data_IF_102279563232
#
_entry.id   IF_102279563232
#
_cell.length_a   1.000
_cell.length_b   1.000
_cell.length_c   1.000
_cell.angle_alpha   90.00
_cell.angle_beta   90.00
_cell.angle_gamma   90.00
#
_symmetry.space_group_name_H-M   'P 1'
#
loop_
_entity.id
_entity.type
_entity.pdbx_description
1 polymer ?
#
# COMPACT_ATOMS: atom_id res chain seq x y z
N UNK A 1 28.03 -16.77 19.36
CA UNK A 1 27.54 -15.47 19.31
C UNK A 1 26.59 -15.22 19.45
N UNK A 2 26.39 -13.94 20.43
CA UNK A 2 25.27 -13.89 21.27
C UNK A 2 23.86 -12.93 20.37
N UNK A 3 22.70 -13.89 19.88
CA UNK A 3 21.99 -13.17 19.43
C UNK A 3 21.11 -12.12 20.68
N UNK A 4 21.68 -10.56 20.04
CA UNK A 4 21.61 -9.54 21.20
C UNK A 4 20.29 -9.28 20.21
N UNK A 5 19.28 -9.75 20.61
CA UNK A 5 17.48 -9.83 20.76
C UNK A 5 17.24 -8.18 20.80
N UNK A 6 16.87 -7.29 19.60
CA UNK A 6 16.57 -6.00 19.58
C UNK A 6 15.25 -6.35 19.71
N UNK A 7 14.77 -5.63 20.94
CA UNK A 7 13.43 -5.51 21.19
C UNK A 7 12.37 -5.01 20.44
N UNK A 8 11.83 -5.49 19.19
CA UNK A 8 11.11 -4.92 18.22
C UNK A 8 9.85 -4.09 18.87
N UNK A 9 10.13 -2.83 19.57
CA UNK A 9 9.11 -1.33 19.72
C UNK A 9 8.74 -1.47 18.52
N UNK A 10 7.51 -1.86 18.31
CA UNK A 10 6.41 -1.75 17.65
C UNK A 10 5.33 -0.86 17.48
N UNK A 11 5.40 -0.68 18.73
CA UNK A 11 3.83 0.07 19.32
C UNK A 11 4.16 1.40 20.11
N UNK A 12 3.65 2.44 19.84
CA UNK A 12 3.90 3.94 19.74
C UNK A 12 2.80 4.35 20.61
N UNK A 13 2.23 4.61 21.75
CA UNK A 13 1.25 5.50 22.14
C UNK A 13 0.90 7.08 22.11
N UNK A 14 0.23 7.59 21.63
CA UNK A 14 -0.22 9.16 21.78
C UNK A 14 -1.39 9.44 22.84
N UNK A 15 -0.69 10.66 23.09
CA UNK A 15 -1.73 11.19 24.12
C UNK A 15 -3.05 11.04 24.21
N UNK A 16 -3.78 10.29 22.77
CA UNK A 16 -5.31 10.54 22.44
C UNK A 16 -5.20 8.93 21.95
N UNK A 17 -4.94 8.51 22.35
CA UNK A 17 -5.23 6.44 22.83
C UNK A 17 -4.87 5.94 21.32
N UNK A 18 -3.89 6.35 20.54
CA UNK A 18 -3.78 5.66 19.06
C UNK A 18 -2.61 4.55 19.38
N UNK A 19 -2.25 3.64 19.03
CA UNK A 19 -1.44 2.80 18.69
C UNK A 19 -1.06 2.61 17.55
N UNK A 20 0.58 3.49 17.29
CA UNK A 20 0.89 3.57 15.70
C UNK A 20 2.14 2.38 15.36
N UNK A 21 2.24 1.45 14.38
CA UNK A 21 3.15 0.38 13.74
C UNK A 21 3.61 0.93 12.69
N UNK A 22 4.75 1.35 12.35
CA UNK A 22 5.30 2.09 11.15
C UNK A 22 5.99 0.76 10.36
N UNK A 23 5.63 0.71 9.55
CA UNK A 23 6.37 -0.33 8.42
C UNK A 23 8.10 -0.58 8.01
N UNK A 24 8.34 0.72 8.84
CA UNK A 24 10.13 0.78 8.93
C UNK A 24 10.36 1.95 8.99
N UNK A 25 10.87 1.60 10.38
CA UNK A 25 11.63 3.24 10.91
C UNK A 25 13.23 3.26 10.46
N UNK A 26 14.50 4.06 10.49
CA UNK A 26 15.29 4.27 10.55
C UNK A 26 16.22 4.20 11.84
N UNK A 27 15.69 4.89 12.98
CA UNK A 27 16.41 5.12 13.97
C UNK A 27 15.13 5.61 15.30
N UNK A 28 15.14 4.35 16.40
CA UNK A 28 14.76 4.82 17.84
C UNK A 28 14.22 6.06 17.70
N UNK A 29 14.77 7.39 17.63
CA UNK A 29 14.00 8.40 17.91
C UNK A 29 13.12 8.85 16.91
N UNK A 30 13.19 8.30 15.83
CA UNK A 30 11.63 8.73 14.84
C UNK A 30 10.33 7.71 15.60
N UNK A 31 10.90 7.15 16.44
CA UNK A 31 9.75 6.37 17.16
C UNK A 31 9.00 6.76 18.42
N UNK A 32 9.30 8.21 18.24
CA UNK A 32 9.28 8.94 19.91
C UNK A 32 8.99 10.44 19.54
N UNK A 33 7.93 10.96 18.92
CA UNK A 33 7.32 12.11 18.96
C UNK A 33 6.73 12.66 17.56
N UNK A 34 5.46 12.42 16.91
CA UNK A 34 5.02 11.98 16.03
C UNK A 34 3.72 13.31 16.29
N UNK A 35 3.29 14.08 15.44
CA UNK A 35 1.81 14.52 15.10
C UNK A 35 1.08 13.94 15.63
N UNK A 36 0.16 14.42 16.59
CA UNK A 36 -1.30 13.31 16.48
C UNK A 36 -1.76 12.70 15.53
N UNK A 37 -1.87 11.71 15.08
CA UNK A 37 -2.84 10.82 14.22
C UNK A 37 -4.39 11.64 14.31
N UNK A 38 -4.47 12.33 13.10
CA UNK A 38 -5.95 12.30 12.51
C UNK A 38 -6.65 11.77 11.79
N UNK A 39 -7.63 10.54 11.59
CA UNK A 39 -7.90 9.76 10.68
C UNK A 39 -8.93 10.86 10.12
N UNK A 40 -9.58 12.23 10.47
CA UNK A 40 -10.45 12.81 9.84
C UNK A 40 -10.02 14.11 9.54
N UNK A 41 -8.68 14.01 9.20
CA UNK A 41 -7.70 15.47 8.47
C UNK A 41 -7.11 14.83 7.12
N UNK A 42 -6.82 15.10 6.24
CA UNK A 42 -5.97 15.02 5.10
C UNK A 42 -4.59 16.39 5.11
N UNK A 43 -3.25 15.99 4.41
CA UNK A 43 -2.63 16.51 4.34
C UNK A 43 -1.69 16.90 2.73
N UNK A 44 -1.46 17.87 2.40
CA UNK A 44 -0.68 18.48 1.23
C UNK A 44 0.65 17.70 1.55
N UNK A 45 1.12 17.17 2.56
CA UNK A 45 2.89 16.91 2.54
C UNK A 45 2.68 15.33 3.07
N UNK A 46 3.56 14.57 3.60
CA UNK A 46 3.53 13.12 3.38
C UNK A 46 4.05 13.04 5.21
N UNK A 47 3.25 12.77 6.16
CA UNK A 47 3.45 12.81 7.33
C UNK A 47 3.97 12.05 8.02
N UNK A 48 3.67 10.74 7.12
CA UNK A 48 3.52 9.46 7.85
C UNK A 48 4.05 8.32 6.63
N UNK A 49 5.01 7.24 7.13
CA UNK A 49 5.47 6.06 5.75
C UNK A 49 4.31 5.65 5.21
N UNK A 50 4.18 4.98 3.74
CA UNK A 50 2.48 4.74 3.27
C UNK A 50 2.74 3.25 3.91
N UNK A 51 1.49 3.12 4.60
CA UNK A 51 1.05 1.97 5.45
C UNK A 51 1.17 2.01 6.54
N UNK A 52 1.66 3.24 7.38
CA UNK A 52 1.32 2.76 8.70
C UNK A 52 -0.22 2.92 9.09
N UNK A 53 -0.08 2.13 10.40
CA UNK A 53 -1.20 1.70 10.81
C UNK A 53 -1.42 2.20 11.88
N UNK A 54 -2.49 3.24 12.25
CA UNK A 54 -2.54 3.26 13.05
C UNK A 54 -4.37 2.58 14.28
N UNK A 55 -4.08 2.48 15.37
CA UNK A 55 -5.23 1.70 15.83
C UNK A 55 -5.68 2.38 17.16
N UNK A 56 -6.94 2.55 16.87
CA UNK A 56 -8.14 3.41 18.41
C UNK A 56 -8.96 2.77 18.46
N UNK A 57 -9.28 2.07 19.79
CA UNK A 57 -9.88 1.40 20.21
C UNK A 57 -10.26 0.13 19.17
N UNK A 58 -11.66 0.14 18.47
CA UNK A 58 -12.31 -1.00 17.76
C UNK A 58 -11.76 -0.97 16.72
N UNK A 59 -11.22 0.84 16.18
CA UNK A 59 -11.17 0.89 14.60
C UNK A 59 -9.87 0.82 14.02
N UNK A 60 -9.31 0.69 13.02
CA UNK A 60 -8.11 0.29 12.44
C UNK A 60 -7.63 1.13 11.30
N UNK A 61 -6.72 2.04 10.87
CA UNK A 61 -6.44 2.84 9.94
C UNK A 61 -5.24 2.15 9.09
N UNK A 62 -4.98 2.90 7.56
CA UNK A 62 -3.89 2.95 7.26
C UNK A 62 -3.39 4.28 6.08
N UNK A 63 -2.22 4.62 6.30
CA UNK A 63 -2.02 5.64 5.78
C UNK A 63 -1.68 5.78 4.40
N UNK A 64 -2.49 6.56 3.64
CA UNK A 64 -2.86 6.65 2.23
C UNK A 64 -2.19 7.32 1.53
N UNK A 65 -1.79 7.65 0.31
CA UNK A 65 -1.96 8.71 -0.82
C UNK A 65 -3.00 8.47 -1.36
N UNK A 66 -4.09 9.65 -1.81
CA UNK A 66 -5.09 9.47 -2.92
C UNK A 66 -4.25 9.38 -4.39
N UNK A 67 -4.69 9.09 -5.31
CA UNK A 67 -4.61 9.62 -6.42
C UNK A 67 -4.79 10.78 -7.25
N UNK A 68 -4.72 10.93 -8.66
CA UNK A 68 -4.69 11.98 -9.23
C UNK A 68 -6.25 12.74 -8.88
N UNK A 69 -7.53 11.43 -9.04
CA UNK A 69 -8.73 11.77 -8.71
C UNK A 69 -9.15 12.42 -7.42
N UNK A 70 -9.77 13.08 -6.80
CA UNK A 70 -9.77 13.51 -5.52
C UNK A 70 -11.17 12.64 -5.33
N UNK A 71 -11.32 12.45 -4.07
CA UNK A 71 -12.23 11.34 -3.35
C UNK A 71 -13.34 12.23 -2.70
N UNK A 72 -14.64 12.68 -3.32
CA UNK A 72 -15.56 13.84 -3.09
C UNK A 72 -16.67 12.48 -2.27
N UNK A 73 -16.76 11.44 -2.41
CA UNK A 73 -17.89 10.85 -1.38
C UNK A 73 -17.43 9.96 -0.07
N UNK A 74 -17.80 10.17 1.25
CA UNK A 74 -17.14 9.66 2.38
C UNK A 74 -17.86 8.27 2.33
N UNK A 75 -17.20 7.41 2.89
CA UNK A 75 -17.49 5.80 3.18
C UNK A 75 -17.36 5.08 1.67
N UNK A 76 -16.67 5.82 0.70
CA UNK A 76 -16.64 4.99 -0.27
C UNK A 76 -15.29 3.84 -0.07
N UNK A 77 -16.00 2.86 -0.62
CA UNK A 77 -14.72 1.71 -0.83
C UNK A 77 -13.55 2.08 -1.87
N UNK A 78 -12.37 1.45 -0.99
CA UNK A 78 -10.92 1.77 -1.85
C UNK A 78 -10.25 0.64 -2.04
N UNK A 79 -9.78 0.85 -3.43
CA UNK A 79 -8.69 -0.50 -3.57
C UNK A 79 -7.09 0.43 -4.22
N UNK A 80 -5.96 -0.36 -3.83
CA UNK A 80 -5.16 0.09 -4.62
C UNK A 80 -4.92 0.49 -6.02
N UNK A 81 -4.21 1.04 -6.70
CA UNK A 81 -4.03 1.59 -8.24
C UNK A 81 -3.68 0.17 -8.99
N UNK A 82 -4.05 0.38 -9.54
CA UNK A 82 -3.88 -0.84 -11.20
C UNK A 82 -2.44 -0.95 -11.27
N UNK A 83 -2.11 -1.90 -11.57
CA UNK A 83 -0.26 -2.81 -11.58
C UNK A 83 -0.54 -1.83 -13.10
N UNK A 84 0.57 -0.82 -13.20
CA UNK A 84 0.61 -0.04 -14.18
C UNK A 84 1.66 -0.45 -15.39
N UNK A 85 1.94 -1.67 -15.23
CA UNK A 85 2.74 -2.42 -16.48
C UNK A 85 2.81 -3.87 -16.06
N UNK A 86 2.67 -4.85 -17.09
CA UNK A 86 2.58 -6.00 -17.09
C UNK A 86 4.34 -6.51 -16.37
N UNK A 87 5.05 -5.80 -17.49
CA UNK A 87 6.54 -5.88 -17.66
C UNK A 87 7.54 -5.02 -16.46
N UNK A 88 6.84 -4.85 -15.32
CA UNK A 88 7.10 -4.48 -14.19
C UNK A 88 6.94 -5.18 -13.28
N UNK A 89 6.11 -6.24 -13.27
CA UNK A 89 5.69 -7.31 -12.21
C UNK A 89 6.86 -8.67 -12.57
N UNK A 90 7.46 -8.96 -13.70
CA UNK A 90 8.67 -9.57 -14.11
C UNK A 90 9.34 -9.47 -15.11
N UNK A 91 10.25 -10.14 -14.79
CA UNK A 91 11.65 -10.08 -16.04
C UNK A 91 12.48 -8.54 -16.35
N UNK A 92 12.58 -8.06 -14.98
CA UNK A 92 13.14 -7.06 -15.07
C UNK A 92 14.55 -7.69 -14.37
N UNK A 93 15.76 -7.84 -15.42
CA UNK A 93 16.99 -8.22 -15.09
C UNK A 93 18.05 -7.34 -13.95
N UNK A 94 18.60 -7.75 -13.42
CA UNK A 94 20.18 -7.15 -12.69
C UNK A 94 20.94 -6.45 -13.47
N UNK A 95 21.14 -5.40 -13.82
CA UNK A 95 22.26 -5.30 -14.78
C UNK A 95 23.19 -5.24 -14.64
N UNK A 96 23.95 -5.91 -15.31
CA UNK A 96 25.53 -6.11 -15.62
C UNK A 96 26.12 -4.43 -15.62
N UNK A 97 26.98 -3.95 -14.61
CA UNK A 97 27.39 -2.99 -14.91
C UNK A 97 28.78 -3.41 -14.64
N UNK A 98 30.10 -2.63 -15.36
CA UNK A 98 30.85 -3.09 -14.99
C UNK A 98 31.79 -2.80 -13.76
N UNK A 99 32.16 -4.35 -12.94
CA UNK A 99 32.50 -4.02 -11.96
C UNK A 99 31.79 -4.25 -10.32
N UNK A 100 30.26 -4.07 -10.52
CA UNK A 100 29.30 -4.31 -9.23
C UNK A 100 29.07 -5.67 -9.18
N UNK A 101 29.84 -6.08 -8.41
CA UNK A 101 29.08 -7.51 -7.70
C UNK A 101 28.20 -7.28 -6.47
N UNK A 102 27.00 -7.18 -6.67
CA UNK A 102 26.44 -7.13 -5.48
C UNK A 102 26.47 -8.29 -4.11
N UNK A 103 27.33 -7.30 -3.14
CA UNK A 103 27.84 -7.88 -1.95
C UNK A 103 26.09 -8.00 -1.07
N UNK A 104 26.80 -9.29 -0.26
CA UNK A 104 25.40 -9.60 0.54
C UNK A 104 25.41 -8.39 1.38
N UNK A 105 24.04 -7.80 1.89
CA UNK A 105 24.00 -6.79 2.85
C UNK A 105 24.05 -5.54 2.11
N UNK A 106 24.40 -5.62 0.67
CA UNK A 106 24.68 -4.12 0.35
C UNK A 106 22.83 -4.01 0.03
N UNK A 107 22.77 -2.46 0.02
CA UNK A 107 21.33 -2.04 -0.26
C UNK A 107 20.61 -1.16 -1.50
N UNK A 108 22.06 -1.45 -2.37
CA UNK A 108 21.34 -0.71 -4.07
C UNK A 108 21.34 -1.94 -4.80
N UNK A 109 20.79 -1.83 -5.78
CA UNK A 109 20.83 -2.67 -6.91
C UNK A 109 20.41 -2.13 -8.20
N UNK A 110 21.32 -1.90 -9.44
CA UNK A 110 20.60 -1.35 -10.93
C UNK A 110 19.57 -2.66 -11.63
N UNK A 111 18.54 -1.81 -11.71
CA UNK A 111 17.51 -2.72 -12.49
C UNK A 111 17.91 -2.49 -13.93
N UNK A 112 17.21 -3.11 -14.72
CA UNK A 112 17.49 -3.09 -16.32
C UNK A 112 16.35 -3.65 -16.99
N UNK A 113 15.40 -3.20 -17.65
CA UNK A 113 14.33 -4.15 -18.86
C UNK A 113 14.38 -3.65 -20.18
N UNK A 114 14.32 -4.52 -20.62
CA UNK A 114 13.86 -4.60 -22.17
C UNK A 114 12.74 -3.55 -22.59
N UNK A 115 11.54 -3.86 -21.84
CA UNK A 115 10.98 -3.21 -21.46
C UNK A 115 10.55 -1.94 -21.24
N UNK A 116 9.13 -1.15 -21.38
CA UNK A 116 8.94 0.39 -21.66
C UNK A 116 8.70 0.30 -19.95
N UNK A 117 9.72 0.16 -19.14
CA UNK A 117 9.33 0.59 -17.27
C UNK A 117 9.56 2.05 -17.05
N UNK A 118 10.00 3.12 -18.14
CA UNK A 118 9.96 4.23 -18.24
C UNK A 118 8.40 5.17 -18.27
N UNK A 119 7.53 4.76 -17.84
CA UNK A 119 6.14 5.01 -17.39
C UNK A 119 6.28 5.85 -15.80
N UNK A 120 4.87 6.43 -15.68
CA UNK A 120 4.74 6.64 -14.48
C UNK A 120 4.50 5.52 -13.58
N UNK A 121 5.12 5.50 -12.18
CA UNK A 121 5.54 6.45 -11.30
C UNK A 121 7.09 6.33 -11.72
N UNK A 122 7.87 5.24 -12.41
CA UNK A 122 9.17 4.86 -12.45
C UNK A 122 9.85 5.88 -12.91
N UNK A 123 9.04 6.58 -13.80
CA UNK A 123 10.05 7.36 -14.77
C UNK A 123 9.87 8.70 -13.87
N UNK A 124 9.71 8.79 -12.93
CA UNK A 124 10.19 10.32 -11.77
C UNK A 124 10.76 9.81 -10.51
N UNK A 125 11.89 10.60 -10.58
CA UNK A 125 12.48 10.20 -9.34
C UNK A 125 12.15 9.84 -8.20
N UNK A 126 12.31 8.39 -7.35
CA UNK A 126 10.93 8.56 -6.30
C UNK A 126 9.51 8.30 -6.64
N UNK A 127 9.67 8.30 -7.68
CA UNK A 127 7.82 8.15 -7.52
C UNK A 127 7.07 6.65 -7.06
N UNK A 128 7.81 5.63 -7.22
CA UNK A 128 7.49 4.56 -6.78
C UNK A 128 8.59 4.37 -5.57
N UNK A 129 8.45 5.29 -4.57
CA UNK A 129 9.60 5.09 -3.50
C UNK A 129 8.24 3.87 -2.07
N UNK A 130 9.19 3.44 -1.43
CA UNK A 130 8.32 2.91 -0.31
C UNK A 130 7.37 1.53 -0.93
N UNK A 131 7.40 1.33 -2.13
CA UNK A 131 6.88 -0.06 -2.97
C UNK A 131 7.58 -0.67 -2.65
N UNK A 132 7.53 -2.23 -3.49
CA UNK A 132 8.74 -3.40 -3.32
C UNK A 132 9.39 -3.48 -4.67
N UNK A 133 10.56 -3.92 -4.09
CA UNK A 133 11.32 -4.82 -5.24
C UNK A 133 11.24 -6.38 -4.90
N UNK A 134 11.25 -7.32 -5.53
CA UNK A 134 11.21 -8.90 -5.21
C UNK A 134 11.78 -9.23 -6.11
N UNK A 135 12.55 -10.65 -5.98
CA UNK A 135 13.23 -11.27 -6.81
C UNK A 135 12.52 -12.44 -7.27
N UNK A 136 11.94 -12.60 -8.49
CA UNK A 136 10.90 -13.39 -9.44
C UNK A 136 11.85 -14.51 -10.06
N UNK A 137 13.12 -14.18 -10.05
CA UNK A 137 13.55 -15.34 -10.98
C UNK A 137 15.35 -15.55 -10.16
N UNK A 138 16.06 -16.84 -10.86
CA UNK A 138 17.04 -16.49 -10.84
C UNK A 138 17.83 -16.59 -9.43
N UNK A 139 19.35 -16.12 -8.83
CA UNK A 139 19.55 -16.38 -7.32
C UNK A 139 19.02 -15.13 -6.57
N UNK A 140 18.35 -15.47 -5.47
CA UNK A 140 17.43 -15.04 -4.56
C UNK A 140 15.78 -14.83 -4.44
N UNK A 141 15.39 -15.97 -5.27
CA UNK A 141 13.81 -16.04 -5.67
C UNK A 141 12.97 -15.99 -4.13
N UNK A 142 12.17 -15.37 -4.50
CA UNK A 142 11.28 -14.65 -2.96
C UNK A 142 11.78 -13.53 -2.37
N UNK A 143 13.05 -13.43 -2.40
CA UNK A 143 13.41 -12.24 -1.64
C UNK A 143 12.46 -10.67 -2.03
N UNK A 144 12.01 -10.57 -0.83
CA UNK A 144 11.41 -8.66 -1.17
C UNK A 144 12.09 -8.03 -0.37
N UNK A 145 11.66 -6.89 -0.70
CA UNK A 145 12.54 -5.56 0.00
C UNK A 145 12.01 -4.45 0.10
N UNK A 146 11.50 -3.06 0.71
CA UNK A 146 10.99 -1.97 0.49
C UNK A 146 11.88 -1.15 -0.45
N UNK A 147 11.62 -0.43 -0.99
CA UNK A 147 11.94 0.70 -1.82
C UNK A 147 12.20 1.73 -1.03
N UNK A 148 13.71 2.36 -0.85
CA UNK A 148 13.74 3.59 0.00
C UNK A 148 13.75 4.93 -1.11
N UNK A 149 14.57 4.16 -2.31
CA UNK A 149 14.88 5.47 -3.16
C UNK A 149 14.90 5.03 -4.38
N UNK A 150 14.60 5.69 -5.22
CA UNK A 150 15.13 4.86 -6.92
C UNK A 150 15.50 6.43 -7.65
N UNK A 151 16.55 6.15 -9.22
CA UNK A 151 16.66 7.14 -9.99
C UNK A 151 15.56 6.80 -10.93
N UNK A 152 15.38 8.39 -11.72
CA UNK A 152 14.25 8.01 -12.40
C UNK A 152 14.59 6.91 -13.85
N UNK A 153 13.42 6.04 -14.17
CA UNK A 153 13.87 5.40 -15.32
C UNK A 153 13.72 6.33 -16.20
N UNK A 154 15.11 5.85 -17.43
CA UNK A 154 15.01 6.75 -18.49
C UNK A 154 14.61 6.08 -19.77
N UNK A 155 14.97 6.68 -20.89
CA UNK A 155 15.20 5.78 -22.28
C UNK A 155 15.73 4.38 -22.09
N UNK A 156 16.67 4.03 -21.71
CA UNK A 156 17.26 2.84 -21.39
C UNK A 156 17.05 1.94 -20.47
N UNK A 157 15.75 2.39 -19.91
CA UNK A 157 15.16 1.66 -19.36
C UNK A 157 16.03 0.50 -17.69
N UNK A 158 17.13 1.57 -17.45
CA UNK A 158 17.96 1.16 -16.23
C UNK A 158 17.96 2.02 -15.21
N UNK A 159 18.24 1.98 -14.20
CA UNK A 159 17.88 2.69 -12.89
C UNK A 159 18.26 1.86 -11.76
N UNK A 160 19.33 2.60 -10.92
CA UNK A 160 19.16 2.92 -9.46
C UNK A 160 18.04 2.55 -8.73
N UNK A 161 18.03 1.46 -7.85
CA UNK A 161 16.93 1.52 -6.85
C UNK A 161 17.63 1.26 -5.19
N UNK A 162 17.93 1.98 -4.06
CA UNK A 162 18.06 1.24 -3.01
C UNK A 162 17.08 1.10 -1.84
N UNK A 163 17.27 0.19 -1.09
CA UNK A 163 16.08 -0.41 -0.24
C UNK A 163 16.72 0.07 1.33
N UNK A 164 15.91 -0.42 1.78
CA UNK A 164 15.62 -0.43 3.11
C UNK A 164 16.42 -1.24 4.01
N UNK A 165 16.21 -2.53 3.10
CA UNK A 165 17.38 -3.68 4.33
C UNK A 165 18.12 -4.21 3.00
N UNK A 166 19.01 -4.72 3.32
CA UNK A 166 20.27 -4.84 2.43
C UNK A 166 20.01 -6.71 2.20
N UNK A 167 20.83 -6.95 1.10
CA UNK A 167 20.13 -8.52 0.46
C UNK A 167 21.28 -9.11 1.31
N UNK A 168 19.93 -10.15 1.81
CA UNK A 168 20.53 -11.81 2.64
C UNK A 168 21.17 -13.06 1.70
N UNK A 169 21.22 -12.79 0.50
CA UNK A 169 21.30 -13.40 -0.44
C UNK A 169 21.83 -12.15 -1.64
N UNK A 170 23.05 -12.89 -2.19
CA UNK A 170 24.04 -11.24 -3.24
C UNK A 170 23.37 -11.34 -4.72
N UNK A 171 22.50 -10.71 -5.48
CA UNK A 171 22.06 -10.22 -6.44
C UNK A 171 23.27 -10.73 -7.80
N UNK A 172 22.93 -11.42 -8.56
CA UNK A 172 23.82 -11.89 -9.71
C UNK A 172 23.22 -11.64 -10.74
N UNK A 173 24.26 -10.64 -11.64
CA UNK A 173 23.87 -9.69 -12.71
C UNK A 173 23.51 -10.85 -14.27
N UNK A 174 22.05 -10.95 -14.87
CA UNK A 174 21.93 -11.55 -15.92
C UNK A 174 21.15 -12.70 -15.13
N UNK A 175 21.17 -13.15 -14.16
CA UNK A 175 20.62 -14.56 -13.51
C UNK A 175 19.67 -14.16 -12.66
N UNK A 176 19.95 -12.72 -11.75
CA UNK A 176 18.92 -12.36 -10.54
C UNK A 176 17.45 -11.80 -11.65
N UNK A 177 16.21 -11.97 -11.75
CA UNK A 177 15.28 -11.48 -12.19
C UNK A 177 14.55 -10.80 -10.85
N UNK A 178 13.81 -9.60 -11.39
CA UNK A 178 13.29 -9.16 -10.50
C UNK A 178 11.61 -8.48 -10.97
N UNK A 179 10.68 -8.35 -10.04
CA UNK A 179 9.92 -7.37 -10.71
C UNK A 179 9.74 -6.10 -8.99
N UNK A 180 9.07 -5.34 -10.08
CA UNK A 180 8.75 -4.03 -9.14
C UNK A 180 6.86 -3.75 -9.02
N UNK A 181 6.91 -3.22 -7.98
CA UNK A 181 5.36 -2.71 -7.89
C UNK A 181 5.44 -1.79 -6.58
N UNK A 182 4.72 -0.47 -7.53
CA UNK A 182 4.30 0.42 -6.15
C UNK A 182 3.80 0.10 -5.20
N UNK A 183 3.67 1.31 -3.95
CA UNK A 183 3.02 0.91 -2.53
C UNK A 183 1.68 0.79 -3.11
N UNK A 184 0.71 -0.38 -2.31
CA UNK A 184 -0.61 -0.29 -2.92
C UNK A 184 -1.34 0.44 -1.94
N UNK A 185 -0.54 1.47 -0.70
CA UNK A 185 -1.10 2.48 -0.17
C UNK A 185 -0.89 3.89 -0.69
N UNK A 186 -0.25 3.89 -2.12
CA UNK A 186 0.10 5.07 -2.97
C UNK A 186 -0.99 5.54 -4.08
N UNK A 187 -1.05 6.36 -4.52
CA UNK A 187 -2.10 6.44 -5.92
C UNK A 187 -3.79 5.80 -5.25
N UNK A 188 -4.36 5.79 -4.34
CA UNK A 188 -5.31 5.02 -4.11
C UNK A 188 -7.02 5.67 -4.85
N UNK A 189 -7.21 4.68 -4.76
CA UNK A 189 -8.48 4.83 -5.85
C UNK A 189 -9.78 4.50 -5.19
N UNK A 190 -10.72 5.36 -5.59
CA UNK A 190 -12.20 4.68 -5.61
C UNK A 190 -12.36 3.29 -6.51
N UNK A 191 -12.99 2.59 -5.75
CA UNK A 191 -12.85 0.81 -6.14
C UNK A 191 -14.37 0.73 -7.21
N UNK A 192 -14.16 0.09 -8.39
CA UNK A 192 -15.24 -0.17 -8.97
C UNK A 192 -14.92 -1.56 -9.84
N UNK A 193 -15.23 -2.53 -8.89
CA UNK A 193 -15.01 -3.92 -9.47
C UNK A 193 -13.57 -4.20 -8.97
N UNK A 194 -13.05 -5.15 -7.95
CA UNK A 194 -11.67 -5.06 -7.21
C UNK A 194 -10.92 -5.69 -8.89
N UNK A 195 -9.89 -4.90 -9.13
CA UNK A 195 -8.75 -4.95 -10.22
C UNK A 195 -7.48 -5.43 -9.59
N UNK A 196 -7.27 -4.90 -8.03
CA UNK A 196 -6.06 -5.16 -7.20
C UNK A 196 -7.01 -5.32 -5.63
N UNK A 197 -5.49 -5.12 -5.00
CA UNK A 197 -6.18 -5.16 -2.91
C UNK A 197 -7.41 -4.11 -2.59
N UNK A 198 -7.91 -4.35 -2.00
CA UNK A 198 -8.68 -3.17 -1.25
C UNK A 198 -8.60 -2.77 0.05
N UNK A 199 -8.25 -1.20 -0.09
CA UNK A 199 -7.50 -0.35 1.11
C UNK A 199 -8.37 0.27 1.77
N UNK A 200 -9.58 -0.67 2.28
CA UNK A 200 -10.66 -0.07 3.10
C UNK A 200 -11.60 1.24 2.61
N UNK A 201 -12.09 2.03 3.13
CA UNK A 201 -13.12 3.20 3.28
C UNK A 201 -12.55 4.65 3.46
N UNK A 202 -12.54 5.40 2.84
CA UNK A 202 -12.52 7.07 3.35
C UNK A 202 -13.25 7.45 4.18
N UNK A 203 -12.49 7.94 5.69
CA UNK A 203 -13.04 8.72 6.99
C UNK A 203 -13.99 10.26 6.63
N UNK A 204 -13.49 10.33 5.39
CA UNK A 204 -13.50 11.61 4.60
C UNK A 204 -13.27 12.11 3.40
N UNK A 205 -14.05 13.47 2.65
CA UNK A 205 -13.24 13.92 1.63
C UNK A 205 -12.34 13.68 1.01
N UNK A 206 -11.34 13.92 0.22
CA UNK A 206 -9.58 14.01 0.09
C UNK A 206 -9.52 14.76 -1.19
N UNK A 207 -8.74 15.83 -1.32
CA UNK A 207 -8.39 16.24 -2.04
C UNK A 207 -7.50 15.57 -3.00
N UNK A 208 -7.23 15.56 -4.37
CA UNK A 208 -6.33 14.80 -5.35
C UNK A 208 -5.21 15.05 -5.08
N UNK A 209 -4.44 14.15 -4.91
CA UNK A 209 -2.78 13.80 -4.65
C UNK A 209 -2.71 13.98 -3.00
N UNK A 210 -3.51 14.41 -1.67
CA UNK A 210 -3.37 14.28 -0.69
C UNK A 210 -3.31 13.06 -0.28
N UNK A 211 -2.42 13.07 1.06
CA UNK A 211 -2.65 11.96 2.22
C UNK A 211 -3.61 12.13 3.22
N UNK A 212 -4.10 10.69 3.70
CA UNK A 212 -5.43 10.68 4.46
C UNK A 212 -4.62 9.18 5.02
N UNK A 213 -6.04 9.19 6.38
CA UNK A 213 -5.90 7.50 6.54
C UNK A 213 -7.43 6.95 6.26
N UNK A 214 -7.06 5.90 5.37
CA UNK A 214 -8.38 4.93 5.20
C UNK A 214 -8.87 3.84 6.51
N UNK A 215 -10.05 3.93 7.01
CA UNK A 215 -10.28 2.69 7.79
C UNK A 215 -10.16 1.60 7.23
N UNK A 216 -9.59 0.76 7.92
CA UNK A 216 -9.61 -0.97 7.44
C UNK A 216 -9.88 -1.76 8.54
N UNK A 217 -10.32 -1.47 9.87
CA UNK A 217 -10.98 -2.45 10.67
C UNK A 217 -12.05 -1.68 11.51
N UNK A 218 -12.96 -2.77 12.35
CA UNK A 218 -13.65 -1.91 13.12
C UNK A 218 -15.15 -1.59 12.31
N UNK A 219 -15.94 -0.93 13.18
CA UNK A 219 -17.00 -0.39 12.73
C UNK A 219 -16.99 1.22 11.42
N UNK A 220 -17.37 1.03 10.89
CA UNK A 220 -17.57 2.36 9.60
C UNK A 220 -18.99 2.60 8.55
N UNK A 221 -19.03 3.58 7.99
CA UNK A 221 -20.00 3.96 7.36
C UNK A 221 -19.35 3.48 6.20
N UNK A 222 -20.47 2.96 5.39
CA UNK A 222 -20.02 2.38 3.70
C UNK A 222 -21.20 3.59 2.70
N UNK A 223 -21.38 3.18 1.69
CA UNK A 223 -22.28 3.44 0.57
C UNK A 223 -22.77 2.26 0.05
N UNK A 224 -24.34 1.83 0.11
CA UNK A 224 -24.58 0.18 -0.59
C UNK A 224 -25.12 0.61 -2.17
N UNK A 225 -24.89 -0.39 -2.61
CA UNK A 225 -25.36 -0.47 -4.54
C UNK A 225 -26.44 -1.18 -3.98
N UNK A 226 -26.92 -1.94 -3.25
CA UNK A 226 -27.99 -2.73 -3.32
C UNK A 226 -28.32 -2.91 -1.75
N UNK A 227 -29.49 -3.73 -1.74
CA UNK A 227 -30.51 -4.10 -0.65
C UNK A 227 -29.61 -5.39 -0.10
N UNK A 228 -28.78 -4.80 1.20
CA UNK A 228 -27.88 -5.73 2.13
C UNK A 228 -28.66 -6.21 3.32
N UNK A 229 -28.77 -6.85 3.78
CA UNK A 229 -29.71 -7.24 4.94
C UNK A 229 -28.17 -7.62 6.21
N UNK A 230 -28.80 -6.75 7.36
CA UNK A 230 -27.80 -6.93 8.18
C UNK A 230 -27.23 -8.75 8.37
N UNK A 231 -26.14 -8.51 9.18
CA UNK A 231 -25.20 -9.99 9.45
C UNK A 231 -24.85 -10.38 7.96
N UNK A 232 -25.14 -9.64 6.83
CA UNK A 232 -24.43 -10.50 5.69
C UNK A 232 -23.03 -9.89 5.55
N UNK A 233 -22.19 -10.44 4.62
CA UNK A 233 -21.05 -10.29 4.28
C UNK A 233 -20.78 -9.41 3.14
N UNK A 234 -20.06 -8.04 3.43
CA UNK A 234 -20.48 -7.21 2.39
C UNK A 234 -19.03 -7.13 0.99
N UNK A 235 -19.11 -6.83 -0.06
CA UNK A 235 -17.80 -7.08 -0.74
C UNK A 235 -17.59 -5.67 -1.17
N UNK A 236 -16.57 -5.41 -2.01
CA UNK A 236 -16.53 -4.40 -2.86
C UNK A 236 -17.29 -4.22 -4.05
N UNK A 237 -18.35 -3.20 -4.35
CA UNK A 237 -19.52 -3.30 -5.22
C UNK A 237 -18.78 -3.14 -6.94
N UNK A 238 -19.58 -3.01 -7.78
CA UNK A 238 -19.16 -2.96 -9.05
C UNK A 238 -19.43 -1.42 -9.61
N UNK A 239 -20.33 -0.87 -8.74
CA UNK A 239 -20.88 0.22 -8.61
C UNK A 239 -19.40 1.45 -7.87
N UNK A 240 -18.93 2.40 -8.53
CA UNK A 240 -17.80 3.00 -7.83
C UNK A 240 -17.97 3.37 -6.49
N UNK A 241 -17.54 2.74 -5.77
CA UNK A 241 -17.35 3.47 -4.04
C UNK A 241 -18.23 3.16 -3.04
N UNK A 242 -19.23 2.10 -3.73
CA UNK A 242 -20.01 1.19 -3.12
C UNK A 242 -20.20 0.03 -2.93
N UNK A 243 -20.85 -0.90 -1.60
CA UNK A 243 -20.59 -2.00 -1.42
C UNK A 243 -21.95 -2.99 -1.92
N UNK A 244 -21.75 -4.40 -2.04
CA UNK A 244 -22.38 -4.75 -2.71
C UNK A 244 -22.60 -6.39 -1.44
N UNK A 245 -23.60 -6.59 -1.73
CA UNK A 245 -24.03 -8.30 -0.70
C UNK A 245 -22.86 -9.29 -1.49
N UNK A 246 -22.25 -10.20 -0.68
CA UNK A 246 -21.12 -11.31 -1.17
C UNK A 246 -22.10 -12.01 -2.21
N UNK A 247 -23.29 -12.41 -2.28
CA UNK A 247 -24.09 -13.37 -3.53
C UNK A 247 -24.05 -12.23 -4.72
N UNK A 248 -23.83 -11.18 -4.40
CA UNK A 248 -23.78 -10.47 -5.98
C UNK A 248 -22.11 -10.90 -6.90
N UNK A 249 -21.94 -11.45 -5.48
CA UNK A 249 -19.97 -11.92 -6.52
C UNK A 249 -19.68 -13.04 -6.03
N UNK A 250 -19.33 -13.87 -6.51
CA UNK A 250 -18.51 -15.26 -5.91
C UNK A 250 -16.94 -15.26 -5.52
N UNK A 251 -16.31 -14.16 -6.73
CA UNK A 251 -14.80 -13.97 -6.29
C UNK A 251 -14.45 -12.87 -5.81
N UNK A 252 -15.00 -11.74 -5.50
CA UNK A 252 -14.68 -10.77 -4.87
C UNK A 252 -14.28 -11.04 -3.46
N UNK A 253 -13.86 -10.53 -3.02
CA UNK A 253 -12.89 -9.81 -1.81
C UNK A 253 -13.87 -9.50 -0.67
N UNK A 254 -14.12 -10.54 0.59
CA UNK A 254 -15.14 -9.65 1.41
C UNK A 254 -13.88 -8.96 1.93
N UNK A 255 -15.20 -7.73 2.36
CA UNK A 255 -14.44 -6.63 3.22
C UNK A 255 -14.83 -6.19 4.22
N UNK A 256 -16.30 -6.93 5.19
CA UNK A 256 -16.81 -6.77 6.41
C UNK A 256 -17.82 -7.33 6.33
N UNK A 257 -18.39 -7.06 7.40
CA UNK A 257 -20.03 -7.63 7.91
C UNK A 257 -20.95 -6.44 8.08
N UNK A 258 -22.00 -6.56 7.62
CA UNK A 258 -23.12 -5.43 7.76
C UNK A 258 -23.50 -5.31 9.28
N UNK A 259 -23.66 -4.55 9.73
CA UNK A 259 -24.16 -3.73 11.17
C UNK A 259 -25.75 -3.38 11.14
N UNK A 260 -25.70 -2.63 9.97
CA UNK A 260 -27.20 -2.41 10.14
C UNK A 260 -27.53 -3.26 8.55
N UNK A 261 -29.27 -2.77 8.32
CA UNK A 261 -29.10 -2.87 6.53
C UNK A 261 -28.81 -1.93 5.66
N UNK A 262 -28.28 -2.19 4.57
CA UNK A 262 -27.98 -1.32 3.40
C UNK A 262 -29.19 -1.39 2.74
N UNK A 263 -29.67 0.00 1.96
CA UNK A 263 -30.29 0.23 0.60
C UNK A 263 -29.69 0.74 -0.59
N UNK A 264 -29.77 0.74 -1.78
CA UNK A 264 -29.75 1.53 -2.51
C UNK A 264 -29.62 3.07 -2.17
N UNK A 265 -29.66 3.83 -3.13
CA UNK A 265 -29.90 5.17 -3.20
C UNK A 265 -28.79 5.97 -2.36
N UNK A 266 -27.69 6.09 -2.49
CA UNK A 266 -26.69 7.02 -1.43
C UNK A 266 -26.37 6.82 0.11
N UNK A 267 -27.41 5.64 0.61
CA UNK A 267 -27.61 5.95 2.33
C UNK A 267 -26.69 5.02 2.72
N UNK A 268 -26.04 5.52 3.60
CA UNK A 268 -24.87 5.36 4.32
C UNK A 268 -24.88 4.02 5.36
N UNK A 269 -24.45 2.59 5.45
CA UNK A 269 -25.11 1.82 6.13
C UNK A 269 -23.71 1.72 7.23
N UNK A 270 -23.59 0.84 7.90
CA UNK A 270 -22.68 0.17 9.29
C UNK A 270 -22.14 -0.86 9.10
N UNK A 271 -21.04 -0.77 9.01
CA UNK A 271 -20.35 -2.16 8.39
C UNK A 271 -19.23 -2.59 9.45
N UNK A 272 -18.96 -3.61 10.05
CA UNK A 272 -17.68 -3.94 10.56
C UNK A 272 -16.68 -4.20 9.70
N UNK A 273 -15.72 -3.88 9.14
CA UNK A 273 -14.12 -4.16 8.67
C UNK A 273 -13.20 -4.81 9.11
N UNK A 274 -12.91 -5.69 8.06
CA UNK A 274 -11.78 -6.58 8.34
C UNK A 274 -10.76 -6.85 7.89
N UNK A 275 -10.29 -5.79 7.17
CA UNK A 275 -9.30 -5.72 6.47
C UNK A 275 -7.70 -6.00 6.94
N UNK A 276 -7.87 -5.49 8.79
CA UNK A 276 -6.81 -5.70 9.03
C UNK A 276 -7.28 -6.26 10.78
N UNK A 277 -8.00 -6.97 10.65
CA UNK A 277 -8.07 -7.58 12.11
C UNK A 277 -6.83 -8.91 12.22
#
# INVERSE_FOLDING_TARGET
MAHSAKNNLSAVYNKSGYVLEYPAVLNEADLMQGTPVDPFAESATQLFPLGTKAVQGDKVYRYCKNSSAALTVIGSALQAPAGIHADCLDDIVVAASSGETYAIGSNTITLTSTANIAAAPWSTKDGGKEGYVYVNGGTGVGMCRKIKSHAAAVSTNTFLVEVYDGWTVAPIAADTECGIIENPYSNVVVAAALTTMPIGVNPLAVTASYYFWAQTGGPAAVICHAAIAIGTMAIVGTTAGEVDPMSAFTTEVIIGYMLTPGIKDNDAAMIYLILDT
#
